data_IF_377477108526
#
_entry.id   IF_377477108526
#
_cell.length_a   1.000
_cell.length_b   1.000
_cell.length_c   1.000
_cell.angle_alpha   90.00
_cell.angle_beta   90.00
_cell.angle_gamma   90.00
#
_symmetry.space_group_name_H-M   'P 1'
#
loop_
_entity.id
_entity.type
_entity.pdbx_description
1 polymer ?
#
# COMPACT_ATOMS: atom_id res chain seq x y z
N UNK A 1 -51.67 4.62 38.03
CA UNK A 1 -50.81 3.85 37.81
C UNK A 1 -50.21 3.36 36.83
N UNK A 2 -49.10 3.91 36.19
CA UNK A 2 -48.56 3.24 35.13
C UNK A 2 -47.77 1.98 35.16
N UNK A 3 -48.16 1.12 34.77
CA UNK A 3 -47.44 -0.31 35.20
C UNK A 3 -45.80 0.21 34.58
N UNK A 4 -45.14 -0.09 35.41
CA UNK A 4 -43.72 -0.09 35.18
C UNK A 4 -43.29 -0.96 34.29
N UNK A 5 -43.32 -1.13 33.51
CA UNK A 5 -42.76 -2.60 32.28
C UNK A 5 -40.89 -2.64 33.02
N UNK A 6 -40.83 -3.79 33.24
CA UNK A 6 -39.46 -4.14 33.72
C UNK A 6 -38.21 -3.40 32.82
N UNK A 7 -37.49 -2.89 33.08
CA UNK A 7 -36.17 -2.40 32.86
C UNK A 7 -35.36 -3.62 32.32
N UNK A 8 -35.59 -4.54 30.73
CA UNK A 8 -34.23 -5.34 30.97
C UNK A 8 -33.41 -4.70 30.34
N UNK A 9 -31.84 -4.78 30.77
CA UNK A 9 -30.66 -5.17 30.21
C UNK A 9 -29.90 -5.35 31.36
N UNK A 10 -29.60 -7.05 31.33
CA UNK A 10 -27.95 -7.33 31.76
C UNK A 10 -27.60 -8.18 30.73
N UNK A 11 -28.12 -8.06 29.20
CA UNK A 11 -27.40 -8.88 27.85
C UNK A 11 -26.16 -8.49 27.65
N UNK A 12 -26.31 -6.87 27.39
CA UNK A 12 -25.70 -6.24 26.85
C UNK A 12 -23.97 -6.38 27.69
N UNK A 13 -23.97 -6.37 29.17
CA UNK A 13 -22.99 -6.37 29.62
C UNK A 13 -22.10 -7.93 29.57
N UNK A 14 -23.23 -9.02 29.40
CA UNK A 14 -22.77 -10.48 29.12
C UNK A 14 -22.30 -10.51 27.54
N UNK A 15 -23.00 -9.92 26.62
CA UNK A 15 -22.14 -9.98 25.39
C UNK A 15 -21.42 -9.05 25.29
N UNK A 16 -20.72 -8.39 26.00
CA UNK A 16 -19.22 -7.55 25.89
C UNK A 16 -18.71 -8.60 26.77
N UNK A 17 -18.72 -9.06 28.11
CA UNK A 17 -18.49 -10.19 28.44
C UNK A 17 -17.53 -10.79 27.35
N UNK A 18 -18.64 -11.92 26.37
CA UNK A 18 -18.51 -12.95 25.64
C UNK A 18 -17.83 -12.24 24.31
N UNK A 19 -17.53 -11.20 23.97
CA UNK A 19 -16.54 -10.75 23.24
C UNK A 19 -15.36 -10.28 23.53
N UNK A 20 -15.06 -9.33 24.99
CA UNK A 20 -13.80 -9.58 25.72
C UNK A 20 -13.10 -10.95 25.80
N UNK A 21 -14.22 -12.26 26.03
CA UNK A 21 -13.65 -13.57 26.53
C UNK A 21 -13.21 -13.28 24.89
N UNK A 22 -14.18 -13.83 23.75
CA UNK A 22 -13.17 -14.01 22.37
C UNK A 22 -12.29 -13.41 21.96
N UNK A 23 -11.93 -11.95 22.65
CA UNK A 23 -10.65 -11.61 22.14
C UNK A 23 -9.52 -11.85 22.63
N UNK A 24 -9.81 -12.06 23.66
CA UNK A 24 -8.70 -12.80 24.50
C UNK A 24 -8.13 -14.01 23.83
N UNK A 25 -9.01 -15.49 23.78
CA UNK A 25 -8.93 -15.96 23.24
C UNK A 25 -8.06 -15.96 21.83
N UNK A 26 -8.29 -15.09 20.76
CA UNK A 26 -7.93 -14.81 19.88
C UNK A 26 -7.14 -14.13 19.28
N UNK A 27 -6.44 -13.42 20.40
CA UNK A 27 -5.42 -13.15 21.00
C UNK A 27 -4.38 -13.93 21.26
N UNK A 28 -4.67 -15.07 22.05
CA UNK A 28 -3.87 -15.90 22.41
C UNK A 28 -3.06 -16.31 21.39
N UNK A 29 -4.37 -17.22 20.46
CA UNK A 29 -4.13 -18.31 19.19
C UNK A 29 -3.53 -17.20 18.16
N UNK A 30 -3.19 -16.21 17.85
CA UNK A 30 -2.42 -15.53 17.13
C UNK A 30 -1.88 -13.85 17.98
N UNK A 31 -1.01 -14.59 18.50
CA UNK A 31 -0.17 -12.73 18.65
C UNK A 31 0.19 -11.91 18.05
N UNK A 32 0.55 -12.58 16.87
CA UNK A 32 0.73 -11.37 15.86
C UNK A 32 -0.33 -10.65 15.46
N UNK A 33 -1.91 -10.69 15.54
CA UNK A 33 -2.63 -9.96 15.07
C UNK A 33 -3.56 -9.25 16.50
N UNK A 34 -3.09 -9.35 17.63
CA UNK A 34 -3.67 -8.84 18.82
C UNK A 34 -3.83 -7.51 18.34
N UNK A 35 -3.22 -6.48 18.20
CA UNK A 35 -3.35 -5.37 17.93
C UNK A 35 -4.59 -5.28 16.99
N UNK A 36 -4.49 -5.61 15.93
CA UNK A 36 -6.21 -6.01 15.12
C UNK A 36 -7.07 -6.31 15.80
N UNK A 37 -7.42 -7.36 16.75
CA UNK A 37 -8.27 -8.07 17.26
C UNK A 37 -8.85 -6.94 18.35
N UNK A 38 -7.63 -6.34 19.09
CA UNK A 38 -8.31 -4.79 20.15
C UNK A 38 -8.54 -3.50 19.33
N UNK A 39 -8.25 -3.24 18.35
CA UNK A 39 -8.45 -2.25 17.43
C UNK A 39 -10.13 -2.39 16.70
N UNK A 40 -10.78 -3.39 16.81
CA UNK A 40 -12.25 -3.98 16.27
C UNK A 40 -13.06 -3.02 17.32
N UNK A 41 -13.70 -2.11 16.84
CA UNK A 41 -14.66 -1.64 17.49
C UNK A 41 -16.20 -2.34 17.54
N UNK A 42 -16.82 -2.58 18.69
CA UNK A 42 -17.98 -3.37 18.70
C UNK A 42 -18.85 -2.66 18.80
N UNK A 43 -19.55 -2.79 17.97
CA UNK A 43 -20.98 -2.39 18.02
C UNK A 43 -22.37 -3.39 17.92
N UNK A 44 -22.78 -3.52 18.99
CA UNK A 44 -24.18 -3.99 19.53
C UNK A 44 -25.29 -3.84 18.63
N UNK A 45 -25.99 -4.66 17.90
CA UNK A 45 -27.07 -4.03 17.72
C UNK A 45 -28.52 -4.41 18.27
N UNK A 46 -29.46 -3.73 18.22
CA UNK A 46 -30.69 -3.63 18.71
C UNK A 46 -31.08 -5.08 18.75
N UNK A 47 -31.29 -6.04 19.69
CA UNK A 47 -31.89 -7.59 19.68
C UNK A 47 -33.19 -7.87 18.98
N UNK A 48 -33.60 -8.89 18.54
CA UNK A 48 -34.97 -9.63 18.56
C UNK A 48 -34.97 -9.98 19.90
N UNK A 49 -36.24 -9.77 20.57
CA UNK A 49 -36.51 -10.49 21.97
C UNK A 49 -37.50 -11.28 21.27
N UNK A 50 -37.53 -12.11 22.69
CA UNK A 50 -38.04 -13.63 22.81
C UNK A 50 -39.47 -12.97 23.27
N UNK A 51 -40.98 -12.78 22.96
CA UNK A 51 -41.95 -12.82 23.11
C UNK A 51 -42.14 -13.13 24.89
N UNK A 52 -42.21 -14.27 24.72
CA UNK A 52 -42.53 -14.96 26.28
C UNK A 52 -41.45 -14.97 27.17
N UNK A 53 -40.07 -15.14 26.97
CA UNK A 53 -39.32 -15.35 28.13
C UNK A 53 -38.59 -13.80 27.68
N UNK A 54 -38.77 -13.11 27.00
CA UNK A 54 -37.92 -11.14 26.48
C UNK A 54 -36.28 -11.29 26.38
N UNK A 55 -35.83 -13.04 26.28
CA UNK A 55 -34.16 -13.50 25.88
C UNK A 55 -34.04 -12.76 24.60
N UNK A 56 -32.59 -12.43 24.12
CA UNK A 56 -31.93 -12.20 22.82
C UNK A 56 -32.05 -13.38 21.93
N UNK A 57 -32.94 -13.48 20.95
CA UNK A 57 -32.67 -14.39 19.57
C UNK A 57 -31.95 -14.12 19.05
N UNK A 58 -31.14 -15.41 19.13
CA UNK A 58 -29.82 -16.03 17.98
C UNK A 58 -30.45 -15.02 16.64
N UNK A 59 -30.05 -14.73 15.63
CA UNK A 59 -29.91 -14.28 14.10
C UNK A 59 -28.79 -15.20 13.49
N UNK A 60 -28.95 -16.24 12.58
CA UNK A 60 -28.14 -16.95 12.01
C UNK A 60 -27.33 -15.89 10.90
N UNK A 61 -28.23 -15.22 10.48
CA UNK A 61 -27.36 -14.01 9.53
C UNK A 61 -26.42 -13.36 10.27
N UNK A 62 -26.16 -12.52 11.51
CA UNK A 62 -25.01 -12.21 12.11
C UNK A 62 -24.03 -13.62 12.86
N UNK A 63 -24.34 -14.84 12.21
CA UNK A 63 -23.58 -15.41 12.42
C UNK A 63 -21.77 -15.53 12.47
N UNK A 64 -21.51 -14.62 11.52
CA UNK A 64 -20.11 -14.57 11.04
C UNK A 64 -19.35 -12.80 11.62
N UNK A 65 -20.33 -12.34 12.62
CA UNK A 65 -19.94 -10.99 13.40
C UNK A 65 -19.44 -10.19 12.44
N UNK A 66 -20.06 -10.23 11.20
CA UNK A 66 -20.07 -9.18 9.97
C UNK A 66 -19.31 -7.81 10.18
N UNK A 67 -18.29 -7.16 9.32
CA UNK A 67 -17.26 -6.11 9.65
C UNK A 67 -17.08 -4.93 8.73
N UNK A 68 -17.15 -3.72 8.86
CA UNK A 68 -17.04 -2.28 7.94
C UNK A 68 -15.65 -2.64 7.69
N UNK A 69 -15.42 -1.38 6.49
CA UNK A 69 -14.33 -0.85 5.84
C UNK A 69 -13.92 0.20 7.21
N UNK A 70 -14.70 0.29 8.09
CA UNK A 70 -13.94 1.20 9.29
C UNK A 70 -13.89 0.38 10.54
N UNK A 71 -13.75 -1.02 10.49
CA UNK A 71 -13.16 -2.18 11.49
C UNK A 71 -14.48 -1.69 12.63
N UNK A 72 -15.96 -1.70 12.23
CA UNK A 72 -16.38 -2.04 13.42
C UNK A 72 -16.99 -3.23 13.18
N UNK A 73 -16.80 -4.06 14.24
CA UNK A 73 -17.85 -5.47 14.39
C UNK A 73 -19.11 -5.40 14.44
N UNK A 74 -19.71 -5.86 14.06
CA UNK A 74 -21.15 -6.14 14.97
C UNK A 74 -21.78 -6.98 14.91
N UNK A 75 -22.63 -7.04 16.53
CA UNK A 75 -22.25 -8.06 16.91
C UNK A 75 -24.31 -7.86 17.81
N UNK A 76 -25.15 -8.77 16.95
CA UNK A 76 -26.26 -9.26 17.56
C UNK A 76 -26.20 -9.84 18.80
N UNK A 77 -26.78 -9.60 19.84
CA UNK A 77 -26.85 -10.00 21.17
C UNK A 77 -27.15 -11.58 21.27
N UNK A 78 -27.97 -11.90 20.40
CA UNK A 78 -28.72 -13.49 20.60
C UNK A 78 -28.25 -14.29 20.19
N UNK A 79 -27.57 -13.97 18.80
CA UNK A 79 -26.08 -14.81 18.95
C UNK A 79 -24.95 -14.60 19.48
N UNK A 80 -24.34 -13.35 19.33
CA UNK A 80 -23.17 -13.51 20.56
C UNK A 80 -23.24 -14.66 21.99
N UNK A 81 -24.48 -14.28 22.29
CA UNK A 81 -24.62 -15.31 23.68
C UNK A 81 -24.59 -16.61 23.39
N UNK A 82 -25.16 -17.42 22.04
CA UNK A 82 -25.09 -18.13 21.39
C UNK A 82 -24.15 -19.00 21.15
N UNK A 83 -23.05 -18.61 20.83
CA UNK A 83 -21.89 -18.74 20.12
C UNK A 83 -20.88 -18.56 21.23
N UNK A 84 -20.20 -20.24 21.34
CA UNK A 84 -19.03 -20.19 21.72
C UNK A 84 -17.66 -19.17 21.74
N UNK A 85 -17.25 -19.27 22.69
CA UNK A 85 -15.86 -18.22 23.35
C UNK A 85 -14.79 -18.39 21.76
N UNK A 86 -14.36 -19.86 21.66
CA UNK A 86 -13.68 -20.22 20.41
C UNK A 86 -14.34 -19.61 18.91
N UNK A 87 -15.48 -19.95 18.64
CA UNK A 87 -15.82 -20.05 17.72
C UNK A 87 -16.02 -18.31 17.42
N UNK A 88 -16.40 -17.61 18.30
CA UNK A 88 -16.70 -16.15 18.41
C UNK A 88 -15.13 -15.57 17.74
N UNK A 89 -14.05 -16.05 18.97
CA UNK A 89 -12.47 -15.35 18.63
C UNK A 89 -12.29 -15.98 17.02
N UNK A 90 -12.29 -17.35 16.70
CA UNK A 90 -12.35 -17.65 14.89
C UNK A 90 -12.59 -16.78 14.48
N UNK A 91 -14.22 -16.55 14.62
CA UNK A 91 -14.71 -15.19 13.34
C UNK A 91 -13.72 -13.75 13.65
N UNK A 92 -13.59 -13.44 14.98
CA UNK A 92 -12.67 -12.11 14.72
C UNK A 92 -11.11 -12.26 14.17
N UNK A 93 -10.67 -13.08 14.24
CA UNK A 93 -9.38 -13.41 13.21
C UNK A 93 -9.53 -13.30 11.62
N UNK A 94 -10.74 -13.99 11.11
CA UNK A 94 -11.49 -14.44 10.06
C UNK A 94 -11.72 -12.46 10.02
N UNK A 95 -12.44 -12.24 10.54
CA UNK A 95 -13.08 -10.68 10.21
C UNK A 95 -11.62 -9.33 9.87
N UNK A 96 -10.59 -9.81 11.10
CA UNK A 96 -9.66 -9.35 10.78
C UNK A 96 -8.62 -9.37 9.90
N UNK A 97 -8.60 -10.89 8.93
CA UNK A 97 -7.70 -11.26 7.80
C UNK A 97 -8.68 -10.35 6.64
N UNK A 98 -9.87 -10.02 6.53
CA UNK A 98 -10.77 -9.47 5.75
C UNK A 98 -9.88 -7.98 5.35
N UNK A 99 -9.81 -7.03 6.68
CA UNK A 99 -9.70 -5.84 7.23
C UNK A 99 -8.39 -5.71 6.73
N UNK A 100 -7.19 -6.40 7.01
CA UNK A 100 -5.98 -6.34 6.82
C UNK A 100 -5.48 -6.25 5.81
N UNK A 101 -6.10 -7.87 4.77
CA UNK A 101 -5.22 -7.63 2.86
C UNK A 101 -6.20 -6.96 2.71
N UNK A 102 -7.14 -5.83 3.11
CA UNK A 102 -7.68 -5.15 1.80
C UNK A 102 -8.86 -5.61 0.96
N UNK A 103 -9.60 -6.70 1.79
CA UNK A 103 -10.34 -7.47 0.19
C UNK A 103 -11.79 -6.26 0.04
N UNK A 104 -12.13 -5.29 0.59
CA UNK A 104 -12.93 -4.84 0.64
C UNK A 104 -12.32 -3.80 -0.70
N UNK A 105 -11.03 -3.29 -0.60
CA UNK A 105 -10.29 -2.14 -1.96
C UNK A 105 -9.95 -3.20 -2.79
N UNK A 106 -9.73 -4.55 -3.00
CA UNK A 106 -9.70 -5.69 -4.16
C UNK A 106 -10.76 -6.27 -4.67
N UNK A 107 -11.76 -6.29 -3.96
CA UNK A 107 -13.19 -6.54 -5.13
C UNK A 107 -13.92 -5.75 -5.97
N UNK A 108 -13.56 -6.55 -6.85
CA UNK A 108 -14.21 -6.15 -8.56
C UNK A 108 -15.66 -5.50 -8.19
N UNK A 109 -16.44 -6.14 -7.74
CA UNK A 109 -18.11 -5.31 -6.75
C UNK A 109 -17.54 -4.17 -6.17
N UNK A 110 -16.45 -3.46 -5.97
CA UNK A 110 -16.83 -2.25 -5.24
C UNK A 110 -17.00 -1.38 -5.81
N UNK A 111 -17.84 -0.43 -5.05
CA UNK A 111 -18.31 0.69 -5.94
C UNK A 111 -17.19 1.91 -6.21
N UNK A 112 -17.12 2.66 -7.08
CA UNK A 112 -16.21 3.30 -7.95
C UNK A 112 -16.08 4.53 -7.13
N UNK A 113 -15.66 5.06 -6.72
CA UNK A 113 -15.37 6.42 -6.50
C UNK A 113 -16.28 7.52 -7.63
N UNK A 114 -17.18 7.87 -7.18
CA UNK A 114 -18.20 9.27 -7.80
C UNK A 114 -19.39 8.77 -8.74
N UNK A 115 -19.35 7.43 -8.67
CA UNK A 115 -20.79 7.01 -9.07
C UNK A 115 -21.71 6.90 -8.35
N UNK A 116 -22.74 7.49 -8.38
CA UNK A 116 -23.91 7.19 -7.36
C UNK A 116 -24.21 6.12 -7.79
N UNK A 117 -23.90 5.56 -6.02
CA UNK A 117 -24.17 4.42 -5.27
C UNK A 117 -25.59 4.29 -5.75
N UNK A 118 -26.39 3.15 -5.81
CA UNK A 118 -27.89 3.20 -5.58
C UNK A 118 -27.45 3.17 -4.19
N UNK A 119 -28.73 3.90 -3.81
CA UNK A 119 -28.59 4.40 -2.16
C UNK A 119 -29.34 3.09 -1.36
N UNK A 120 -30.04 2.40 -2.58
CA UNK A 120 -30.83 0.63 -1.89
C UNK A 120 -29.10 0.29 -1.31
N UNK A 121 -28.60 0.27 0.39
CA UNK A 121 -28.09 -1.03 0.88
C UNK A 121 -28.68 -2.29 0.69
N UNK A 122 -27.34 -2.44 0.94
CA UNK A 122 -28.11 -4.10 0.65
C UNK A 122 -28.45 -4.80 1.77
N UNK A 123 -29.70 -5.56 1.67
CA UNK A 123 -30.87 -6.14 2.96
C UNK A 123 -29.62 -6.90 4.24
N UNK A 124 -30.21 -7.40 5.18
CA UNK A 124 -29.38 -7.92 5.98
C UNK A 124 -28.88 -9.58 5.58
N UNK A 125 -27.80 -10.05 5.88
CA UNK A 125 -27.30 -11.16 6.15
C UNK A 125 -28.73 -12.59 5.47
N UNK A 126 -28.52 -12.87 4.31
CA UNK A 126 -29.45 -13.85 3.93
C UNK A 126 -30.06 -13.72 2.57
N UNK A 127 -30.26 -12.70 2.11
CA UNK A 127 -30.38 -12.37 0.89
C UNK A 127 -29.73 -12.15 -0.34
N UNK A 128 -30.30 -12.40 -1.35
CA UNK A 128 -29.31 -13.14 -2.86
C UNK A 128 -28.63 -12.08 -2.69
N UNK A 129 -27.32 -12.14 -2.38
CA UNK A 129 -26.18 -11.78 -2.95
C UNK A 129 -26.51 -11.68 -4.89
N UNK A 130 -25.64 -10.03 -5.57
CA UNK A 130 -25.07 -10.30 -6.33
C UNK A 130 -23.77 -11.58 -6.73
N UNK A 131 -24.15 -12.81 -7.82
CA UNK A 131 -23.48 -13.66 -7.42
C UNK A 131 -21.80 -13.30 -7.37
N UNK A 132 -21.33 -12.48 -8.43
CA UNK A 132 -20.18 -11.85 -8.27
C UNK A 132 -19.72 -11.38 -6.83
N UNK A 133 -20.86 -10.49 -5.76
CA UNK A 133 -19.76 -10.02 -5.05
C UNK A 133 -20.48 -11.22 -3.99
N UNK A 134 -21.11 -12.36 -4.37
CA UNK A 134 -21.02 -13.64 -3.15
C UNK A 134 -19.65 -14.69 -3.77
N UNK A 135 -19.24 -14.28 -4.98
CA UNK A 135 -18.31 -15.24 -5.81
C UNK A 135 -16.95 -14.74 -4.71
N UNK A 136 -16.77 -13.35 -4.48
CA UNK A 136 -15.79 -12.69 -4.00
C UNK A 136 -15.92 -12.76 -2.96
N UNK A 137 -16.58 -13.01 -2.08
CA UNK A 137 -16.69 -13.60 -0.68
C UNK A 137 -16.16 -14.80 -0.40
N UNK A 138 -16.80 -15.83 -1.08
CA UNK A 138 -16.21 -16.81 -0.71
C UNK A 138 -15.05 -17.07 -1.10
N UNK A 139 -14.01 -16.02 -2.22
CA UNK A 139 -12.63 -16.59 -2.63
C UNK A 139 -11.82 -15.88 -1.19
N UNK A 140 -12.68 -14.65 -0.63
CA UNK A 140 -11.75 -14.07 0.45
C UNK A 140 -12.12 -15.04 1.76
N UNK A 141 -12.91 -15.48 1.94
CA UNK A 141 -13.16 -16.63 3.21
C UNK A 141 -11.92 -17.40 2.64
N UNK A 142 -11.87 -17.91 1.56
CA UNK A 142 -10.75 -19.23 1.27
C UNK A 142 -9.53 -18.82 1.26
N UNK A 143 -9.00 -17.62 0.90
CA UNK A 143 -7.62 -16.90 1.49
C UNK A 143 -7.09 -16.97 3.18
N UNK A 144 -8.77 -16.57 3.70
CA UNK A 144 -8.42 -16.09 5.32
C UNK A 144 -8.85 -17.54 5.92
N UNK A 145 -9.66 -18.58 5.75
CA UNK A 145 -9.22 -19.67 6.14
C UNK A 145 -7.94 -20.79 6.07
N UNK A 146 -7.68 -20.53 4.48
CA UNK A 146 -6.93 -21.66 4.29
C UNK A 146 -5.30 -21.04 5.42
N UNK A 147 -5.18 -20.04 5.72
CA UNK A 147 -4.25 -19.39 6.86
C UNK A 147 -4.58 -20.14 8.39
N UNK A 148 -5.98 -19.52 8.29
CA UNK A 148 -6.28 -20.21 10.19
C UNK A 148 -6.66 -22.01 9.95
N UNK A 149 -6.97 -22.77 9.00
CA UNK A 149 -6.64 -24.34 8.60
C UNK A 149 -4.49 -24.25 8.98
N UNK A 150 -4.48 -23.59 8.65
CA UNK A 150 -2.77 -24.06 8.69
C UNK A 150 -1.75 -23.58 10.05
N UNK A 151 -2.85 -22.82 10.56
CA UNK A 151 -2.76 -22.86 12.26
C UNK A 151 -3.58 -23.84 13.25
N UNK A 152 -3.57 -24.79 12.56
CA UNK A 152 -4.53 -25.75 13.53
C UNK A 152 -6.56 -25.26 13.89
N UNK A 153 -6.43 -23.89 13.47
CA UNK A 153 -7.64 -23.23 14.00
C UNK A 153 -8.49 -23.62 13.26
N UNK A 154 -9.64 -24.84 13.48
CA UNK A 154 -10.34 -25.23 12.18
C UNK A 154 -11.76 -24.37 12.75
N UNK A 155 -11.68 -23.93 11.49
CA UNK A 155 -13.15 -23.66 11.37
C UNK A 155 -14.79 -23.67 11.92
N UNK A 156 -15.75 -23.06 12.04
CA UNK A 156 -17.38 -23.50 12.48
C UNK A 156 -17.71 -24.19 11.05
N UNK A 157 -18.39 -25.01 11.56
CA UNK A 157 -19.55 -26.10 9.98
C UNK A 157 -20.06 -24.75 9.10
N UNK A 158 -19.78 -24.94 7.79
CA UNK A 158 -20.67 -24.35 6.40
C UNK A 158 -19.69 -23.09 6.29
N UNK A 159 -18.63 -22.69 7.15
CA UNK A 159 -17.18 -22.17 6.33
C UNK A 159 -16.64 -22.79 4.90
N UNK A 160 -15.90 -21.73 3.85
CA UNK A 160 -15.60 -21.95 3.20
C UNK A 160 -14.46 -22.67 3.65
N UNK A 161 -13.93 -24.01 2.82
CA UNK A 161 -12.84 -24.61 3.21
C UNK A 161 -11.55 -25.16 2.28
N UNK A 162 -10.82 -24.41 1.48
CA UNK A 162 -10.34 -24.89 0.61
C UNK A 162 -9.72 -26.43 0.38
N UNK A 163 -9.02 -27.10 1.64
CA UNK A 163 -8.49 -28.32 2.07
C UNK A 163 -10.13 -28.97 1.76
N UNK A 164 -11.31 -28.41 2.25
CA UNK A 164 -12.45 -29.57 2.17
C UNK A 164 -13.14 -29.48 0.64
N UNK A 165 -12.91 -28.29 -0.29
CA UNK A 165 -13.04 -28.31 -1.87
C UNK A 165 -12.04 -28.93 -2.36
N UNK A 166 -10.60 -29.74 -1.85
CA UNK A 166 -10.12 -30.10 -2.77
C UNK A 166 -9.22 -28.83 -3.96
N UNK A 167 -9.09 -27.86 -3.42
CA UNK A 167 -8.43 -26.47 -3.85
C UNK A 167 -7.09 -26.41 -3.48
N UNK A 168 -5.76 -25.96 -3.95
CA UNK A 168 -4.36 -25.43 -3.54
C UNK A 168 -4.32 -24.65 -2.43
N UNK A 169 -3.95 -24.84 -1.38
CA UNK A 169 -3.37 -23.90 -0.74
C UNK A 169 -2.77 -22.87 -1.08
N UNK A 170 -2.42 -21.78 0.15
CA UNK A 170 -1.85 -20.54 -0.22
C UNK A 170 -2.16 -19.48 -1.39
N UNK A 171 -3.61 -19.64 -1.33
CA UNK A 171 -3.58 -18.63 -2.70
C UNK A 171 -4.48 -17.28 -2.25
N UNK A 172 -4.53 -16.34 -3.14
CA UNK A 172 -5.05 -14.80 -3.15
C UNK A 172 -6.54 -15.43 -3.45
N UNK A 173 -7.50 -14.35 -3.04
CA UNK A 173 -8.71 -14.52 -3.17
C UNK A 173 -8.85 -14.89 -4.79
N UNK A 174 -7.88 -13.57 -5.19
CA UNK A 174 -8.46 -13.46 -6.66
C UNK A 174 -7.63 -14.63 -7.76
N UNK A 175 -6.81 -15.17 -7.09
CA UNK A 175 -6.61 -17.16 -7.47
C UNK A 175 -7.94 -17.93 -7.37
N UNK A 176 -8.41 -17.84 -6.08
CA UNK A 176 -9.66 -18.42 -5.88
C UNK A 176 -10.83 -18.50 -6.49
N UNK A 177 -10.85 -16.90 -6.67
CA UNK A 177 -12.46 -17.17 -7.82
C UNK A 177 -12.46 -18.04 -8.64
N UNK A 178 -11.59 -17.86 -9.75
CA UNK A 178 -12.12 -18.54 -11.29
C UNK A 178 -11.97 -20.39 -10.93
N UNK A 179 -11.29 -20.10 -9.61
CA UNK A 179 -11.26 -21.99 -9.09
C UNK A 179 -12.85 -22.36 -8.79
N UNK A 180 -13.32 -21.49 -8.08
CA UNK A 180 -15.13 -21.60 -7.31
C UNK A 180 -15.59 -21.40 -8.28
N UNK A 181 -15.44 -20.16 -9.13
CA UNK A 181 -16.87 -20.29 -10.44
C UNK A 181 -16.62 -21.92 -11.41
N UNK A 182 -15.23 -22.55 -11.61
CA UNK A 182 -15.22 -23.91 -11.99
C UNK A 182 -16.01 -24.73 -11.14
N UNK A 183 -15.49 -25.06 -9.93
CA UNK A 183 -16.51 -26.08 -8.97
C UNK A 183 -18.03 -25.36 -9.20
N UNK A 184 -18.46 -23.63 -8.40
CA UNK A 184 -20.03 -24.05 -8.67
C UNK A 184 -20.68 -24.15 -9.80
N UNK A 185 -19.97 -24.47 -11.09
CA UNK A 185 -20.57 -24.36 -12.18
C UNK A 185 -20.84 -26.17 -12.18
N UNK A 186 -19.93 -26.91 -11.64
CA UNK A 186 -19.86 -28.23 -11.51
C UNK A 186 -21.42 -28.77 -10.76
N UNK A 187 -20.81 -28.12 -9.91
CA UNK A 187 -21.81 -28.66 -8.18
C UNK A 187 -23.39 -27.47 -8.53
N UNK A 188 -23.65 -26.68 -9.26
CA UNK A 188 -25.07 -26.54 -9.85
C UNK A 188 -25.26 -27.24 -10.38
N UNK A 189 -24.70 -28.49 -11.30
CA UNK A 189 -25.49 -29.69 -12.28
C UNK A 189 -25.85 -30.32 -11.54
N UNK A 190 -25.46 -30.41 -10.26
CA UNK A 190 -25.70 -31.79 -9.38
C UNK A 190 -26.61 -31.53 -8.35
N UNK A 191 -27.18 -29.77 -7.80
CA UNK A 191 -27.86 -29.30 -7.38
C UNK A 191 -27.62 -29.14 -5.76
N UNK A 192 -26.22 -28.87 -5.93
CA UNK A 192 -25.45 -28.55 -4.50
C UNK A 192 -24.58 -27.96 -4.39
N UNK A 193 -25.18 -26.39 -3.29
CA UNK A 193 -23.92 -25.37 -3.03
C UNK A 193 -22.68 -25.80 -3.03
N UNK A 194 -21.85 -25.12 -2.85
CA UNK A 194 -20.31 -24.87 -2.59
C UNK A 194 -20.34 -24.50 -1.03
N UNK A 195 -20.63 -23.75 -0.51
CA UNK A 195 -20.97 -23.28 0.97
C UNK A 195 -22.16 -22.54 1.31
N UNK A 196 -22.60 -22.41 2.56
CA UNK A 196 -23.12 -21.43 2.76
C UNK A 196 -23.14 -20.11 2.48
N UNK A 197 -24.43 -19.31 2.45
CA UNK A 197 -23.91 -17.76 2.18
C UNK A 197 -23.93 -17.05 3.57
N UNK A 198 -22.62 -17.12 3.64
CA UNK A 198 -21.93 -16.30 4.79
C UNK A 198 -21.88 -15.16 4.44
N UNK A 199 -22.19 -13.66 5.61
CA UNK A 199 -22.37 -12.11 5.39
C UNK A 199 -21.04 -12.09 6.44
N UNK A 200 -19.82 -11.41 5.98
CA UNK A 200 -19.18 -11.01 5.92
C UNK A 200 -19.01 -9.27 6.52
N UNK A 201 -19.77 -8.29 6.05
CA UNK A 201 -19.64 -7.46 5.95
C UNK A 201 -19.05 -6.96 4.85
N UNK A 202 -19.16 -5.38 4.90
CA UNK A 202 -18.83 -4.10 3.97
C UNK A 202 -16.96 -4.33 3.76
N UNK A 203 -16.35 -5.26 4.81
CA UNK A 203 -14.75 -5.14 5.17
C UNK A 203 -14.40 -6.56 4.16
N UNK A 204 -15.43 -7.09 3.10
CA UNK A 204 -15.03 -8.04 2.27
C UNK A 204 -15.35 -7.47 1.01
N UNK A 205 -16.10 -6.89 0.48
CA UNK A 205 -16.82 -6.33 -0.72
C UNK A 205 -16.74 -4.87 -1.15
N UNK A 206 -16.56 -3.87 0.15
CA UNK A 206 -16.71 -2.72 -0.01
C UNK A 206 -18.20 -2.28 -0.42
N UNK A 207 -19.59 -2.75 -0.60
CA UNK A 207 -20.34 -2.19 -0.34
C UNK A 207 -21.32 -2.58 1.16
N UNK A 208 -22.10 -1.66 0.97
CA UNK A 208 -22.54 -0.88 2.50
C UNK A 208 -23.66 -1.79 2.82
N UNK A 209 -24.23 -2.37 3.96
CA UNK A 209 -25.48 -3.07 4.62
C UNK A 209 -26.39 -2.17 5.50
N UNK A 210 -27.75 -2.86 5.64
CA UNK A 210 -28.58 -1.90 5.91
C UNK A 210 -27.88 -1.97 7.68
N UNK A 211 -27.54 -2.44 8.30
CA UNK A 211 -27.69 -2.92 9.36
C UNK A 211 -26.04 -1.82 9.74
N UNK A 212 -25.24 -1.40 8.74
CA UNK A 212 -24.18 -0.76 9.09
C UNK A 212 -24.48 0.92 9.51
N UNK A 213 -25.73 1.31 9.51
CA UNK A 213 -26.35 2.56 9.71
C UNK A 213 -26.16 3.09 11.07
N UNK A 214 -25.85 2.20 12.01
CA UNK A 214 -25.42 2.69 13.27
C UNK A 214 -24.60 3.89 13.83
N UNK A 215 -24.92 4.59 13.50
CA UNK A 215 -24.20 6.15 13.76
C UNK A 215 -23.41 6.39 13.28
N UNK A 216 -22.28 7.48 13.43
CA UNK A 216 -20.96 7.89 13.00
C UNK A 216 -20.10 7.06 14.18
N UNK A 217 -20.06 5.91 13.98
CA UNK A 217 -19.25 5.27 14.83
C UNK A 217 -17.83 5.73 14.49
N UNK A 218 -17.06 5.89 16.15
CA UNK A 218 -15.50 6.29 15.72
C UNK A 218 -14.90 5.01 15.20
N UNK A 219 -14.92 4.14 13.94
CA UNK A 219 -14.27 3.35 13.80
C UNK A 219 -12.92 4.10 13.14
N UNK A 220 -11.88 3.47 12.90
CA UNK A 220 -10.59 3.43 12.92
C UNK A 220 -10.72 4.79 11.22
N UNK A 221 -9.74 5.72 11.55
CA UNK A 221 -9.72 6.94 10.82
C UNK A 221 -8.44 6.32 9.70
N UNK A 222 -8.67 6.76 8.36
CA UNK A 222 -7.70 5.96 7.20
C UNK A 222 -5.94 5.87 8.45
N UNK A 223 -5.71 7.17 8.74
CA UNK A 223 -4.82 7.44 9.11
C UNK A 223 -4.41 6.25 10.57
N UNK A 224 -5.37 6.28 11.02
CA UNK A 224 -5.19 5.27 12.42
C UNK A 224 -5.52 3.53 11.98
N UNK A 225 -5.83 2.91 10.90
CA UNK A 225 -5.81 2.07 10.14
C UNK A 225 -4.44 1.72 9.58
N UNK A 226 -3.81 3.05 8.67
CA UNK A 226 -2.66 2.91 7.93
C UNK A 226 -1.55 2.39 8.64
N UNK A 227 -1.55 3.43 9.98
CA UNK A 227 -0.72 2.92 11.22
C UNK A 227 -0.93 1.63 12.19
N UNK A 228 -1.90 0.86 12.07
CA UNK A 228 -2.08 -0.28 12.88
C UNK A 228 -1.93 -1.36 11.72
N UNK A 229 -1.95 -1.59 10.87
CA UNK A 229 -1.48 -2.26 9.55
C UNK A 229 0.31 -2.39 9.54
N UNK A 230 0.35 -1.19 9.34
CA UNK A 230 1.73 -1.08 9.47
C UNK A 230 2.67 -1.62 10.69
N UNK A 231 2.15 -1.22 12.29
CA UNK A 231 2.47 -1.54 13.37
C UNK A 231 2.73 -3.77 13.23
N UNK A 232 1.26 -4.06 12.25
CA UNK A 232 0.96 -5.33 12.46
C UNK A 232 2.17 -6.14 11.57
N UNK A 233 2.77 -5.16 10.80
CA UNK A 233 3.46 -5.72 9.25
C UNK A 233 4.76 -5.84 10.37
N UNK A 234 5.39 -5.02 10.71
CA UNK A 234 6.33 -5.03 11.93
C UNK A 234 6.47 -6.02 12.73
N UNK A 235 5.31 -6.08 13.51
CA UNK A 235 5.19 -7.25 14.49
C UNK A 235 5.48 -8.44 13.55
N UNK A 236 4.66 -8.55 12.29
CA UNK A 236 4.98 -10.22 11.98
C UNK A 236 6.65 -10.49 11.31
N UNK A 237 7.42 -9.07 10.89
CA UNK A 237 8.76 -9.32 10.84
C UNK A 237 9.66 -9.33 11.33
N UNK A 238 8.97 -9.15 12.72
CA UNK A 238 9.98 -9.44 14.25
C UNK A 238 9.83 -10.70 14.48
N UNK A 239 8.52 -11.82 14.62
CA UNK A 239 8.02 -12.73 14.46
C UNK A 239 8.73 -14.05 13.53
N UNK A 240 9.10 -13.14 12.44
CA UNK A 240 9.66 -13.92 10.96
C UNK A 240 11.20 -13.87 11.61
N UNK A 241 11.74 -13.12 11.93
CA UNK A 241 13.38 -12.53 12.48
C UNK A 241 13.52 -13.69 13.41
N UNK A 242 12.58 -13.87 14.28
CA UNK A 242 12.47 -14.82 15.49
C UNK A 242 12.30 -16.18 15.41
N UNK A 243 12.22 -16.34 13.95
CA UNK A 243 12.33 -17.70 13.48
C UNK A 243 11.05 -18.26 13.80
N UNK A 244 10.05 -17.56 14.11
CA UNK A 244 8.62 -18.04 14.61
C UNK A 244 7.68 -18.56 13.19
N UNK A 245 7.01 -19.76 13.37
CA UNK A 245 6.23 -20.54 12.46
C UNK A 245 4.83 -19.52 12.40
N UNK A 246 4.70 -19.26 10.95
CA UNK A 246 3.48 -18.48 10.74
C UNK A 246 2.95 -18.44 9.25
N UNK A 247 1.70 -18.72 8.97
CA UNK A 247 1.46 -19.04 7.46
C UNK A 247 1.64 -17.92 6.21
N UNK A 248 1.80 -18.76 5.03
CA UNK A 248 3.09 -18.31 4.08
C UNK A 248 2.46 -16.81 3.64
N UNK A 249 0.84 -17.10 3.83
CA UNK A 249 -0.07 -15.49 3.53
C UNK A 249 0.80 -14.59 3.95
N UNK A 250 0.78 -14.47 5.88
CA UNK A 250 0.92 -13.46 6.43
C UNK A 250 2.28 -12.63 6.53
N UNK A 251 3.60 -13.76 5.94
CA UNK A 251 4.43 -13.39 5.13
C UNK A 251 4.48 -12.73 4.40
N UNK A 252 3.77 -13.02 3.33
CA UNK A 252 3.48 -12.27 2.28
C UNK A 252 2.96 -10.69 2.50
N UNK A 253 2.27 -10.41 3.02
CA UNK A 253 0.99 -9.30 3.41
C UNK A 253 2.39 -8.49 4.20
N UNK A 254 2.74 -9.23 4.93
CA UNK A 254 4.20 -7.97 5.97
C UNK A 254 5.16 -7.36 5.19
N UNK A 255 5.91 -8.51 4.20
CA UNK A 255 6.54 -8.44 3.13
C UNK A 255 6.13 -7.30 1.83
N UNK A 256 4.93 -7.13 1.43
CA UNK A 256 4.39 -6.42 0.67
C UNK A 256 4.46 -5.07 1.46
N UNK A 257 3.22 -4.87 2.36
CA UNK A 257 3.17 -3.80 3.26
C UNK A 257 4.00 -3.45 3.92
N UNK A 258 5.60 -4.04 4.27
CA UNK A 258 6.68 -2.95 4.76
C UNK A 258 7.32 -2.88 3.41
N UNK A 259 7.34 -3.28 2.14
CA UNK A 259 8.24 -3.29 1.37
C UNK A 259 8.40 -1.42 0.91
N UNK A 260 9.88 -1.08 0.09
CA UNK A 260 9.23 0.57 0.65
C UNK A 260 8.62 1.01 -0.40
N UNK A 261 7.40 1.38 -0.31
CA UNK A 261 7.41 2.51 -0.91
C UNK A 261 7.72 3.81 -1.00
N UNK A 262 9.01 3.98 -0.82
CA UNK A 262 10.04 4.72 -1.04
C UNK A 262 9.51 5.45 -2.53
N UNK A 263 8.53 7.00 -2.26
CA UNK A 263 8.57 8.10 -3.14
C UNK A 263 9.96 8.21 -3.46
N UNK A 264 10.57 7.44 -4.44
CA UNK A 264 11.92 7.49 -5.00
C UNK A 264 11.85 9.14 -5.48
N UNK A 265 11.34 9.92 -5.97
CA UNK A 265 11.24 11.58 -6.13
C UNK A 265 11.09 12.26 -5.44
N UNK A 266 10.61 11.99 -3.87
CA UNK A 266 11.20 12.34 -2.84
C UNK A 266 12.03 12.50 -2.14
N UNK A 267 13.01 10.61 -2.47
CA UNK A 267 14.58 10.29 -2.02
C UNK A 267 15.18 10.78 -3.03
N UNK A 268 14.96 11.24 -4.68
CA UNK A 268 15.78 11.96 -5.43
C UNK A 268 15.99 13.23 -5.11
N UNK A 269 15.26 13.76 -4.58
CA UNK A 269 14.93 15.23 -4.85
C UNK A 269 15.62 15.69 -3.27
N UNK A 270 15.41 14.98 -2.07
CA UNK A 270 16.53 14.85 -1.27
C UNK A 270 18.54 14.55 -1.28
N UNK A 271 18.64 13.83 -2.04
CA UNK A 271 19.95 13.53 -2.64
C UNK A 271 20.10 14.38 -3.37
N UNK A 272 19.69 14.97 -4.61
CA UNK A 272 19.85 16.30 -4.97
C UNK A 272 19.95 17.63 -4.28
N UNK A 273 19.11 17.49 -3.48
CA UNK A 273 19.40 18.74 -2.48
C UNK A 273 20.32 18.90 -2.11
N UNK A 274 20.73 17.80 -0.74
CA UNK A 274 22.03 17.92 -0.21
C UNK A 274 23.49 17.94 -1.51
N UNK A 275 23.22 17.03 -2.56
CA UNK A 275 23.89 17.55 -3.22
C UNK A 275 24.39 18.86 -3.43
N UNK A 276 23.44 19.50 -3.93
CA UNK A 276 23.51 20.99 -4.30
C UNK A 276 23.64 21.77 -3.12
N UNK A 277 23.34 21.17 -2.10
CA UNK A 277 23.53 22.36 -0.62
C UNK A 277 24.91 22.25 -0.39
N UNK A 278 25.64 21.23 -0.71
CA UNK A 278 26.71 20.85 -0.51
C UNK A 278 27.69 21.44 -1.54
N UNK A 279 27.34 22.04 -2.21
CA UNK A 279 28.33 22.79 -3.51
C UNK A 279 27.43 24.25 -3.43
N UNK A 280 26.21 24.79 -3.24
CA UNK A 280 25.76 25.47 -3.19
C UNK A 280 25.50 26.29 -1.92
N UNK A 281 26.92 26.57 -1.49
CA UNK A 281 27.25 27.82 0.10
C UNK A 281 26.53 29.18 -0.65
N UNK A 282 26.32 30.58 0.36
CA UNK A 282 26.39 31.44 0.02
C UNK A 282 27.50 32.08 -0.36
N UNK A 283 28.44 32.24 -1.62
CA UNK A 283 29.60 32.22 -1.72
C UNK A 283 29.78 33.23 -3.04
N UNK A 284 28.42 33.81 -3.58
CA UNK A 284 28.57 34.61 -5.34
C UNK A 284 27.97 35.71 -4.45
N UNK A 285 28.13 36.43 -5.48
CA UNK A 285 28.01 38.44 -5.25
C UNK A 285 27.41 38.55 -7.05
N UNK A 286 26.11 38.70 -6.80
CA UNK A 286 25.31 39.49 -7.93
C UNK A 286 24.88 40.40 -7.98
N UNK A 287 25.20 41.68 -9.01
CA UNK A 287 24.26 42.64 -8.88
C UNK A 287 23.33 42.90 -9.61
N UNK A 288 22.94 41.88 -10.51
CA UNK A 288 21.64 41.61 -11.16
C UNK A 288 20.35 42.31 -10.17
N UNK A 289 20.26 42.09 -8.72
CA UNK A 289 19.73 42.68 -7.75
C UNK A 289 20.14 43.71 -6.98
N UNK A 290 20.25 44.75 -6.29
CA UNK A 290 20.42 45.32 -5.62
C UNK A 290 19.98 44.77 -4.22
N UNK A 291 21.11 44.47 -3.18
CA UNK A 291 20.78 44.14 -1.55
C UNK A 291 19.49 44.74 -1.22
N UNK A 292 19.33 44.00 -0.37
CA UNK A 292 17.84 44.94 0.07
C UNK A 292 17.61 45.57 1.77
N UNK A 293 19.80 45.98 1.71
CA UNK A 293 20.72 46.59 2.81
C UNK A 293 21.00 48.02 2.00
N UNK A 294 20.87 48.07 0.39
CA UNK A 294 20.95 48.85 -0.17
C UNK A 294 20.59 50.16 0.41
N UNK A 295 19.50 50.35 1.10
CA UNK A 295 18.83 51.41 1.91
C UNK A 295 20.03 51.69 3.05
N UNK A 296 20.53 50.97 3.46
CA UNK A 296 21.35 51.56 4.72
C UNK A 296 22.98 52.19 4.10
N UNK A 297 23.02 51.58 2.85
CA UNK A 297 24.48 52.45 2.44
C UNK A 297 24.25 53.60 1.43
N UNK A 298 24.56 54.76 1.51
CA UNK A 298 24.68 56.21 0.81
C UNK A 298 25.52 55.94 -0.45
N UNK A 299 25.17 56.13 -1.43
CA UNK A 299 26.17 55.97 -2.88
C UNK A 299 27.20 54.64 -3.42
N UNK A 300 26.66 53.75 -2.60
CA UNK A 300 26.98 52.56 -2.96
C UNK A 300 26.26 51.22 -2.98
N UNK A 301 25.60 50.43 -4.28
CA UNK A 301 25.07 49.58 -4.32
C UNK A 301 25.79 48.24 -4.03
N UNK A 302 25.34 47.90 -2.60
CA UNK A 302 26.08 46.41 -2.62
C UNK A 302 25.67 45.38 -3.18
N UNK A 303 26.25 44.21 -3.28
CA UNK A 303 26.01 43.04 -3.91
C UNK A 303 25.10 42.24 -3.24
N UNK A 304 23.80 41.77 -4.34
CA UNK A 304 23.17 40.47 -2.89
C UNK A 304 23.84 39.47 -3.11
N UNK A 305 24.29 38.51 -2.12
CA UNK A 305 24.27 37.15 -1.88
C UNK A 305 23.39 36.28 -2.81
N UNK A 306 23.72 35.31 -3.97
CA UNK A 306 23.16 34.87 -4.98
C UNK A 306 23.37 33.39 -3.99
N UNK A 307 22.58 32.28 -4.45
CA UNK A 307 23.40 31.14 -4.62
C UNK A 307 23.07 30.28 -5.86
N UNK A 308 24.40 30.34 -6.18
CA UNK A 308 25.30 29.45 -7.24
C UNK A 308 24.06 28.43 -7.58
N UNK A 309 23.57 28.30 -9.07
CA UNK A 309 23.28 27.21 -9.77
C UNK A 309 24.20 26.18 -10.00
N UNK A 310 23.90 25.46 -9.08
CA UNK A 310 25.03 23.96 -9.23
C UNK A 310 25.08 23.37 -11.23
N UNK A 311 26.03 23.56 -11.65
CA UNK A 311 26.40 22.70 -13.19
C UNK A 311 26.24 21.32 -12.90
N UNK A 312 25.08 21.06 -13.24
CA UNK A 312 24.19 19.61 -13.24
C UNK A 312 24.18 19.03 -15.00
N UNK A 313 25.00 17.58 -15.13
CA UNK A 313 25.11 17.22 -16.27
C UNK A 313 24.02 15.88 -16.20
N UNK A 314 23.66 15.65 -17.13
CA UNK A 314 23.04 14.12 -17.12
C UNK A 314 23.78 13.17 -18.09
N UNK A 315 24.01 11.88 -17.43
CA UNK A 315 24.46 10.72 -18.06
C UNK A 315 23.31 9.43 -18.35
N UNK A 316 23.12 9.47 -19.72
CA UNK A 316 21.42 8.52 -20.44
C UNK A 316 22.13 7.18 -20.69
N UNK A 317 22.02 6.09 -19.87
CA UNK A 317 22.26 4.90 -20.52
C UNK A 317 21.48 4.60 -21.57
N UNK A 318 21.90 3.98 -22.69
CA UNK A 318 20.75 3.30 -24.03
C UNK A 318 21.54 2.31 -24.30
N UNK A 319 21.83 1.59 -23.24
CA UNK A 319 21.52 0.19 -23.52
C UNK A 319 21.01 -0.63 -23.67
N UNK A 320 20.73 -1.63 -24.58
CA UNK A 320 19.72 -2.42 -25.03
C UNK A 320 18.88 -3.08 -23.72
N UNK A 321 19.31 -3.38 -23.15
CA UNK A 321 18.30 -3.47 -21.44
C UNK A 321 17.75 -2.65 -20.91
N UNK A 322 16.88 -1.19 -21.71
CA UNK A 322 16.52 -0.27 -21.34
C UNK A 322 15.77 0.18 -22.19
N UNK A 323 14.67 0.47 -22.45
CA UNK A 323 13.65 0.60 -23.43
C UNK A 323 13.24 2.44 -23.57
N UNK A 324 13.54 2.48 -24.70
CA UNK A 324 13.27 4.40 -24.83
C UNK A 324 12.12 4.82 -24.24
N UNK A 325 11.21 4.28 -24.56
CA UNK A 325 9.56 4.86 -23.52
C UNK A 325 10.04 5.00 -22.39
N UNK A 326 11.01 3.96 -21.07
CA UNK A 326 11.29 3.98 -20.09
C UNK A 326 11.70 5.42 -19.96
N UNK A 327 13.13 5.49 -20.18
CA UNK A 327 14.19 6.27 -20.82
C UNK A 327 13.18 7.72 -20.88
N UNK A 328 12.77 7.93 -21.63
CA UNK A 328 11.98 9.14 -21.94
C UNK A 328 10.91 10.03 -20.76
N UNK A 329 10.34 8.88 -20.03
CA UNK A 329 9.47 9.13 -18.92
C UNK A 329 10.24 9.25 -17.29
N UNK A 330 11.53 8.32 -17.61
CA UNK A 330 12.56 8.92 -16.43
C UNK A 330 12.70 10.35 -16.82
N UNK A 331 13.40 10.72 -17.87
CA UNK A 331 13.79 12.00 -18.28
C UNK A 331 12.80 13.18 -17.58
N UNK A 332 11.86 12.90 -18.12
CA UNK A 332 10.89 14.02 -17.58
C UNK A 332 10.70 14.08 -16.18
N UNK A 333 10.34 13.02 -15.57
CA UNK A 333 10.44 13.11 -13.56
C UNK A 333 11.47 13.61 -13.44
N UNK A 334 13.35 12.92 -13.43
CA UNK A 334 14.23 13.50 -13.05
C UNK A 334 14.58 15.19 -13.39
N UNK A 335 13.80 15.55 -15.05
CA UNK A 335 13.87 16.71 -14.78
C UNK A 335 13.23 17.92 -13.79
N UNK A 336 12.15 17.24 -13.75
CA UNK A 336 11.32 17.83 -13.39
C UNK A 336 11.54 18.07 -11.59
N UNK A 337 11.91 17.01 -11.27
CA UNK A 337 12.96 16.91 -9.67
C UNK A 337 13.78 18.43 -9.56
N UNK A 338 14.40 17.76 -10.46
CA UNK A 338 15.98 19.27 -10.81
C UNK A 338 15.07 20.31 -10.95
N UNK A 339 14.52 20.95 -11.40
CA UNK A 339 13.31 22.19 -11.73
C UNK A 339 13.29 22.62 -10.82
N UNK A 340 12.30 21.87 -9.66
CA UNK A 340 11.50 22.16 -8.42
C UNK A 340 12.69 22.17 -7.41
N UNK A 341 14.19 21.92 -7.59
CA UNK A 341 15.20 21.73 -6.40
C UNK A 341 15.82 23.09 -6.96
N UNK A 342 15.91 22.98 -8.23
CA UNK A 342 17.40 24.50 -8.65
C UNK A 342 16.89 25.11 -9.03
N UNK A 343 15.31 25.68 -9.77
CA UNK A 343 14.75 26.65 -10.23
C UNK A 343 14.49 26.34 -11.80
N UNK A 344 13.72 26.89 -12.22
CA UNK A 344 13.11 26.97 -13.76
C UNK A 344 13.71 27.48 -14.30
N UNK A 345 14.04 27.25 -16.16
CA UNK A 345 14.66 28.26 -17.19
C UNK A 345 16.06 27.64 -17.43
N UNK A 346 16.69 26.65 -16.74
CA UNK A 346 18.09 26.37 -16.95
C UNK A 346 18.14 25.66 -18.45
N UNK A 347 19.64 25.54 -18.77
CA UNK A 347 19.73 24.70 -19.50
C UNK A 347 20.62 23.34 -19.05
N UNK A 348 19.81 22.12 -19.74
CA UNK A 348 20.02 20.85 -18.95
C UNK A 348 21.31 20.35 -19.88
N UNK A 349 22.09 20.30 -19.37
CA UNK A 349 23.36 19.44 -20.52
C UNK A 349 23.19 17.83 -19.92
N UNK A 350 23.19 17.07 -21.19
CA UNK A 350 22.78 15.66 -21.09
C UNK A 350 23.72 15.00 -22.43
N UNK A 351 24.01 13.91 -22.45
CA UNK A 351 24.23 12.89 -23.50
C UNK A 351 24.05 11.74 -23.00
N UNK A 352 23.91 10.33 -24.13
CA UNK A 352 23.14 9.47 -24.34
C UNK A 352 25.09 8.60 -23.86
N UNK A 353 25.40 7.58 -23.28
CA UNK A 353 26.19 7.30 -23.28
C UNK A 353 25.95 5.23 -22.91
N UNK A 354 26.30 4.74 -23.97
CA UNK A 354 26.52 3.14 -24.47
C UNK A 354 28.27 2.49 -24.08
N UNK A 355 29.16 2.26 -24.77
CA UNK A 355 30.15 1.93 -24.61
C UNK A 355 31.08 2.85 -25.09
N UNK A 356 30.52 4.13 -25.66
CA UNK A 356 31.10 5.16 -26.04
C UNK A 356 30.70 6.52 -25.86
N UNK A 357 30.66 7.44 -25.24
CA UNK A 357 29.78 9.04 -24.99
C UNK A 357 29.11 9.27 -26.06
N UNK A 358 28.06 9.50 -26.16
CA UNK A 358 27.61 10.58 -27.59
C UNK A 358 27.71 11.87 -27.23
N UNK A 359 27.92 12.81 -28.29
CA UNK A 359 27.90 14.27 -27.91
C UNK A 359 27.07 14.34 -27.07
N UNK A 360 27.44 15.87 -26.70
CA UNK A 360 26.42 16.84 -25.81
C UNK A 360 25.72 17.25 -26.29
N UNK A 361 24.36 17.37 -25.55
CA UNK A 361 22.73 17.91 -26.22
C UNK A 361 22.94 18.55 -25.20
N UNK A 362 22.65 20.40 -25.50
CA UNK A 362 22.45 21.25 -24.28
C UNK A 362 20.56 21.96 -24.76
N UNK A 363 19.73 21.28 -23.89
CA UNK A 363 18.42 21.62 -24.09
C UNK A 363 17.87 22.45 -23.11
N UNK A 364 16.65 22.96 -23.32
CA UNK A 364 16.18 23.52 -22.32
C UNK A 364 14.24 22.31 -21.75
N UNK A 365 14.60 21.51 -22.68
CA UNK A 365 12.94 20.70 -21.92
C UNK A 365 14.06 19.05 -22.31
N UNK A 366 13.36 18.24 -21.44
CA UNK A 366 13.62 16.85 -21.25
C UNK A 366 13.29 16.15 -22.66
N UNK A 367 11.75 16.57 -23.13
CA UNK A 367 11.45 16.02 -24.38
C UNK A 367 12.19 16.66 -25.55
N UNK A 368 13.28 17.19 -25.41
CA UNK A 368 13.68 17.97 -26.60
C UNK A 368 15.81 17.41 -26.87
N UNK A 369 15.52 15.75 -25.81
CA UNK A 369 16.66 15.49 -25.84
C UNK A 369 16.68 14.06 -26.62
N UNK A 370 17.31 14.09 -27.86
CA UNK A 370 17.88 12.58 -28.70
C UNK A 370 17.80 11.80 -27.82
N UNK A 371 17.46 10.75 -27.81
CA UNK A 371 18.22 9.16 -27.34
C UNK A 371 19.09 8.54 -28.47
N UNK A 372 20.18 8.34 -28.68
CA UNK A 372 20.73 7.97 -29.66
C UNK A 372 21.70 6.78 -28.67
N UNK A 373 22.07 5.67 -29.44
CA UNK A 373 22.67 4.48 -28.95
C UNK A 373 21.95 3.07 -28.91
N UNK A 374 22.54 2.39 -28.44
CA UNK A 374 21.98 0.80 -28.28
C UNK A 374 22.84 -0.32 -28.19
N UNK A 375 24.33 -0.06 -27.87
CA UNK A 375 25.18 -0.85 -27.42
C UNK A 375 25.07 -1.42 -26.19
N UNK A 376 26.72 -2.28 -25.76
CA UNK A 376 26.72 -2.48 -24.11
C UNK A 376 27.02 -1.35 -23.65
N UNK A 377 27.21 -1.22 -22.36
CA UNK A 377 27.67 0.20 -21.40
C UNK A 377 28.75 0.03 -20.92
N UNK A 378 29.07 1.60 -20.85
CA UNK A 378 30.82 1.75 -19.84
C UNK A 378 30.42 3.04 -19.61
N UNK A 379 29.61 2.87 -17.80
CA UNK A 379 29.68 4.35 -17.39
C UNK A 379 31.28 5.11 -16.51
N UNK A 380 32.57 4.17 -16.66
CA UNK A 380 33.72 5.19 -16.69
C UNK A 380 33.62 5.85 -17.79
N UNK A 381 33.45 5.74 -19.15
CA UNK A 381 33.92 6.57 -20.07
C UNK A 381 32.49 7.99 -20.26
N UNK A 382 31.51 7.47 -19.77
CA UNK A 382 30.35 8.31 -19.49
C UNK A 382 30.53 9.39 -18.28
N UNK A 383 31.34 8.69 -17.23
CA UNK A 383 31.60 9.77 -15.75
C UNK A 383 33.20 10.64 -16.61
N UNK A 384 33.88 10.01 -17.20
CA UNK A 384 34.92 10.59 -17.01
C UNK A 384 34.62 11.67 -18.86
N UNK A 385 34.05 11.90 -19.45
CA UNK A 385 33.19 12.94 -20.49
C UNK A 385 32.61 14.12 -19.80
N UNK A 386 31.89 13.06 -18.96
CA UNK A 386 31.12 14.46 -18.33
C UNK A 386 32.25 15.45 -16.90
N UNK A 387 33.15 15.16 -16.55
CA UNK A 387 34.39 15.42 -16.19
C UNK A 387 35.07 16.49 -17.17
N UNK A 388 35.17 15.92 -18.40
CA UNK A 388 35.82 16.61 -18.82
C UNK A 388 35.40 18.10 -19.60
N UNK A 389 33.69 18.44 -19.30
CA UNK A 389 33.04 19.18 -19.81
C UNK A 389 33.76 20.58 -19.31
N UNK A 390 33.63 21.56 -20.10
CA UNK A 390 33.88 23.59 -19.61
C UNK A 390 32.05 24.15 -19.49
N UNK A 391 31.96 24.61 -18.49
CA UNK A 391 32.22 24.81 -17.09
C UNK A 391 32.22 23.01 -16.52
N UNK A 392 32.77 22.53 -15.50
CA UNK A 392 33.10 21.40 -14.91
C UNK A 392 31.75 21.07 -14.63
N UNK A 393 30.98 20.03 -14.13
CA UNK A 393 29.90 19.86 -13.48
C UNK A 393 29.81 20.12 -12.17
N UNK A 394 29.42 19.89 -11.36
CA UNK A 394 29.17 20.01 -10.15
C UNK A 394 28.23 18.87 -9.62
N UNK A 395 27.16 18.61 -10.05
CA UNK A 395 26.77 17.16 -10.15
C UNK A 395 26.30 16.27 -11.36
N UNK A 396 26.61 15.34 -10.84
CA UNK A 396 26.41 14.13 -12.52
C UNK A 396 25.26 13.37 -12.28
N UNK A 397 24.48 13.12 -12.89
CA UNK A 397 23.08 12.33 -12.66
C UNK A 397 23.28 10.96 -13.81
N UNK A 398 23.30 10.00 -13.44
CA UNK A 398 23.49 8.92 -14.45
C UNK A 398 22.24 8.09 -14.51
N UNK A 399 21.49 8.07 -15.28
CA UNK A 399 20.34 6.93 -15.42
C UNK A 399 20.83 5.61 -16.20
N UNK A 400 20.24 4.73 -15.42
CA UNK A 400 21.33 3.43 -15.97
C UNK A 400 19.92 2.22 -15.55
N UNK A 401 20.61 0.87 -15.29
CA UNK A 401 19.77 -0.22 -14.71
C UNK A 401 21.02 -0.59 -14.25
N UNK A 402 22.06 -0.42 -13.88
CA UNK A 402 23.84 -0.85 -12.89
C UNK A 402 24.23 -1.63 -13.74
N UNK A 403 24.15 -2.43 -14.50
CA UNK A 403 24.90 -3.32 -15.25
C UNK A 403 26.31 -2.58 -16.01
N UNK A 404 27.30 -2.21 -15.68
CA UNK A 404 28.27 -1.59 -16.15
C UNK A 404 29.39 -1.25 -15.45
N UNK A 405 30.60 -1.52 -16.25
CA UNK A 405 31.87 -1.26 -15.37
C UNK A 405 31.64 0.17 -14.63
N UNK A 406 31.93 0.52 -13.35
CA UNK A 406 32.29 1.64 -12.99
C UNK A 406 33.54 2.18 -12.72
N UNK A 407 33.55 3.42 -13.06
CA UNK A 407 34.77 3.98 -11.86
C UNK A 407 35.71 3.79 -10.53
N UNK A 408 36.88 3.51 -10.36
CA UNK A 408 37.37 2.44 -9.13
C UNK A 408 37.14 3.91 -8.02
N UNK A 409 37.83 4.97 -8.68
CA UNK A 409 37.80 6.06 -7.62
C UNK A 409 36.80 7.05 -8.08
N UNK A 410 36.29 7.78 -6.82
CA UNK A 410 35.41 9.29 -6.78
C UNK A 410 35.86 10.08 -7.93
N UNK A 411 35.03 10.50 -8.22
CA UNK A 411 34.75 11.67 -9.20
C UNK A 411 34.64 12.85 -8.23
N UNK A 412 35.15 13.99 -8.49
CA UNK A 412 35.41 15.26 -7.86
C UNK A 412 33.96 15.67 -7.74
N UNK A 413 33.00 15.23 -8.93
CA UNK A 413 31.66 15.96 -8.73
C UNK A 413 30.98 15.10 -8.13
N UNK A 414 29.61 15.62 -7.10
CA UNK A 414 28.51 14.34 -7.43
C UNK A 414 28.09 13.42 -7.93
N UNK A 415 28.05 12.25 -7.30
CA UNK A 415 27.46 11.59 -8.43
C UNK A 415 26.11 10.70 -8.19
N UNK A 416 25.01 10.80 -8.59
CA UNK A 416 23.80 10.60 -8.34
C UNK A 416 23.60 9.67 -9.24
N UNK A 417 23.21 7.85 -9.12
CA UNK A 417 23.19 7.13 -10.31
C UNK A 417 21.30 6.67 -9.76
N UNK A 418 20.71 6.65 -10.48
CA UNK A 418 18.88 6.40 -11.00
C UNK A 418 19.12 5.29 -11.39
N UNK A 419 18.70 4.27 -10.56
CA UNK A 419 19.40 2.33 -10.88
C UNK A 419 17.81 2.35 -11.34
N UNK A 420 17.55 1.96 -12.17
CA UNK A 420 16.59 1.41 -12.90
C UNK A 420 15.70 -0.35 -12.59
N UNK A 421 15.10 -0.54 -11.73
CA UNK A 421 15.17 -2.16 -11.23
C UNK A 421 15.80 -2.65 -10.58
N UNK A 422 15.79 -3.32 -9.81
CA UNK A 422 16.16 -4.16 -8.77
C UNK A 422 17.64 -5.18 -8.48
N UNK A 423 17.94 -5.36 -9.74
CA UNK A 423 19.07 -6.09 -9.85
C UNK A 423 20.30 -5.15 -9.98
N UNK A 424 20.27 -3.92 -10.38
CA UNK A 424 21.42 -2.84 -10.90
C UNK A 424 21.96 -2.93 -9.24
N UNK A 425 23.75 -2.48 -10.02
CA UNK A 425 24.73 -2.34 -8.92
C UNK A 425 25.05 -0.76 -8.48
N UNK A 426 25.37 0.03 -8.05
CA UNK A 426 26.51 1.18 -7.94
C UNK A 426 27.71 1.03 -6.99
N UNK A 427 28.83 2.11 -7.16
CA UNK A 427 29.02 1.58 -6.32
C UNK A 427 29.42 2.73 -5.05
N UNK A 428 30.05 2.69 -3.80
CA UNK A 428 29.63 2.85 -2.78
C UNK A 428 29.98 4.16 -2.40
N UNK A 429 31.00 4.82 -3.64
CA UNK A 429 31.05 6.49 -3.47
C UNK A 429 30.09 7.62 -3.90
N UNK A 430 28.82 6.26 -4.41
CA UNK A 430 27.74 7.16 -5.46
C UNK A 430 26.49 7.42 -4.49
N UNK A 431 25.93 8.32 -4.59
CA UNK A 431 24.62 8.57 -4.04
C UNK A 431 23.49 7.81 -5.12
N UNK A 432 22.67 6.49 -4.29
CA UNK A 432 21.63 5.83 -5.39
C UNK A 432 20.22 6.02 -5.08
N UNK A 433 19.35 5.95 -5.44
CA UNK A 433 18.15 6.30 -6.14
C UNK A 433 17.54 5.22 -6.69
N UNK A 434 16.99 4.04 -6.28
CA UNK A 434 16.22 3.14 -6.64
C UNK A 434 14.87 3.60 -7.37
N UNK A 435 14.74 3.40 -8.51
CA UNK A 435 13.50 3.34 -9.66
C UNK A 435 12.84 2.61 -9.85
N UNK A 436 11.58 2.02 -9.82
CA UNK A 436 10.75 0.73 -10.22
C UNK A 436 10.61 0.45 -11.72
N UNK A 437 10.70 -0.32 -12.19
CA UNK A 437 10.51 -0.45 -13.73
C UNK A 437 9.16 -0.29 -13.85
N UNK A 438 8.10 -0.36 -13.37
CA UNK A 438 6.94 -0.46 -13.91
C UNK A 438 6.60 1.10 -13.33
N UNK A 439 6.51 2.28 -13.85
CA UNK A 439 6.03 3.61 -13.92
C UNK A 439 4.42 3.13 -14.26
N UNK A 440 3.59 3.99 -13.22
CA UNK A 440 1.74 4.10 -13.64
C UNK A 440 2.10 4.93 -14.00
N UNK A 441 1.14 5.58 -15.29
CA UNK A 441 1.10 6.52 -15.99
C UNK A 441 -0.22 7.58 -14.84
N UNK A 442 0.78 9.33 -15.34
CA UNK A 442 0.48 10.11 -14.53
C UNK A 442 -0.79 10.23 -14.42
N UNK A 443 -1.38 10.32 -13.33
CA UNK A 443 -2.42 10.15 -13.08
C UNK A 443 -3.49 9.39 -11.54
N UNK A 444 -2.82 8.48 -11.57
CA UNK A 444 -2.61 7.41 -10.19
C UNK A 444 -2.25 7.79 -9.42
N UNK A 445 -2.45 8.75 -8.32
CA UNK A 445 -2.34 8.60 -6.98
C UNK A 445 -3.06 9.07 -6.07
#
# INVERSE_FOLDING_TARGET
MTADRPRAPGYEDAVRARIAAARLWAAHRAPYLASAVFALNTVILEPALDEDTGAPVADPGFRAFPADTRWNLYVEPGTALATPVEEAGWWMLHQVGHLVRGHAARSPVRPEPGHEVSTARLPAAGAVRDEEAHRWNQAADAEINDDLEAEELRGPVGVVSPAELGLPAHRTAEEYVPMLDVLASAMGRGGRALAEAIDCGSGVDGQERTYEDGGPGEGLTRLDRELLERSIAAGIQDRISARGELPSGWRRWAEERLRPSVNWRARLGAVIRRGLSTVAGQVDFSYRRPSRRAGAYAGIVPPSMVRAVPDTVLVIDTSGSVTKDVLSRLLAEVTGIIDGVAGPGRRLRAFCCDVHPHPVQVVRRASDIELVGGGGTDMRAGIATAMALRPRPDLVVVLTDGETPWPEQRPPAQVVVCLIGDGGHAPGWASVARIPQGMPAKGET
#
